data_IF_348851955972
#
_entry.id   IF_348851955972
#
_cell.length_a   1.000
_cell.length_b   1.000
_cell.length_c   1.000
_cell.angle_alpha   90.00
_cell.angle_beta   90.00
_cell.angle_gamma   90.00
#
_symmetry.space_group_name_H-M   'P 1'
#
loop_
_entity.id
_entity.type
_entity.pdbx_description
1 polymer ?
#
# COMPACT_ATOMS: atom_id res chain seq x y z
N UNK A 1 -11.25 -11.19 -17.75
CA UNK A 1 -10.68 -11.63 -16.87
C UNK A 1 -10.90 -13.21 -16.33
N UNK A 2 -10.19 -14.20 -15.33
CA UNK A 2 -10.62 -15.11 -15.82
C UNK A 2 -11.52 -15.35 -13.94
N UNK A 3 -12.86 -15.75 -13.97
CA UNK A 3 -13.08 -15.62 -12.82
C UNK A 3 -12.42 -16.52 -11.42
N UNK A 4 -11.97 -15.39 -10.31
CA UNK A 4 -11.36 -15.86 -9.17
C UNK A 4 -11.61 -17.17 -8.68
N UNK A 5 -13.10 -17.66 -8.75
CA UNK A 5 -13.39 -19.38 -8.25
C UNK A 5 -12.90 -20.26 -9.20
N UNK A 6 -12.06 -20.15 -9.84
CA UNK A 6 -11.60 -20.76 -11.28
C UNK A 6 -10.35 -21.89 -10.28
N UNK A 7 -10.11 -23.11 -10.36
CA UNK A 7 -9.23 -23.98 -10.07
C UNK A 7 -8.42 -24.27 -11.11
N UNK A 8 -7.20 -23.79 -10.60
CA UNK A 8 -6.38 -22.91 -11.90
C UNK A 8 -5.00 -23.99 -11.45
N UNK A 9 -4.07 -24.67 -12.22
CA UNK A 9 -2.35 -25.28 -12.10
C UNK A 9 -1.82 -23.97 -12.51
N UNK A 10 -1.05 -23.41 -12.46
CA UNK A 10 0.44 -22.62 -13.46
C UNK A 10 1.43 -23.68 -13.08
N UNK A 11 2.34 -23.75 -14.23
CA UNK A 11 3.79 -24.71 -14.53
C UNK A 11 4.51 -23.13 -14.13
N UNK A 12 5.38 -23.28 -13.14
CA UNK A 12 6.82 -22.10 -12.87
C UNK A 12 7.74 -22.85 -13.51
N UNK A 13 8.56 -22.80 -14.48
CA UNK A 13 10.04 -23.07 -14.43
C UNK A 13 11.09 -22.53 -13.54
N UNK A 14 10.99 -21.06 -13.06
CA UNK A 14 11.01 -20.91 -11.64
C UNK A 14 9.97 -19.77 -10.98
N UNK A 15 9.81 -20.70 -9.34
CA UNK A 15 9.05 -19.87 -8.21
C UNK A 15 10.07 -18.88 -7.62
N UNK A 16 9.81 -17.85 -7.38
CA UNK A 16 10.59 -16.92 -6.36
C UNK A 16 9.58 -16.83 -5.43
N UNK A 17 9.45 -18.02 -4.18
CA UNK A 17 8.51 -18.18 -3.25
C UNK A 17 8.46 -17.17 -2.08
N UNK A 18 9.32 -16.54 -1.89
CA UNK A 18 9.84 -15.54 -0.69
C UNK A 18 10.49 -15.65 0.20
N UNK A 19 10.98 -17.20 0.49
CA UNK A 19 11.16 -18.08 1.62
C UNK A 19 12.99 -18.44 0.99
N UNK A 20 12.47 -19.33 0.49
CA UNK A 20 13.97 -19.95 -0.51
C UNK A 20 14.81 -19.17 -0.80
N UNK A 21 16.37 -19.28 -0.58
CA UNK A 21 17.46 -18.71 -1.10
C UNK A 21 17.61 -18.59 -2.73
N UNK A 22 17.05 -19.25 -3.28
CA UNK A 22 16.79 -19.69 -4.37
C UNK A 22 15.78 -20.23 -5.19
N UNK A 23 15.62 -19.75 -6.21
CA UNK A 23 13.98 -20.56 -6.74
C UNK A 23 13.95 -21.91 -7.23
N UNK A 24 12.72 -22.21 -6.91
CA UNK A 24 12.56 -23.53 -6.57
C UNK A 24 12.03 -23.65 -8.28
N UNK A 25 12.74 -24.95 -9.02
CA UNK A 25 12.56 -25.34 -10.21
C UNK A 25 11.47 -25.98 -11.04
N UNK A 26 10.79 -26.17 -11.92
CA UNK A 26 10.20 -26.26 -12.31
C UNK A 26 8.52 -26.78 -11.63
N UNK A 27 7.86 -26.40 -11.22
CA UNK A 27 6.90 -26.80 -10.14
C UNK A 27 5.50 -26.22 -10.47
N UNK A 28 4.82 -27.16 -9.83
CA UNK A 28 3.15 -26.83 -10.56
C UNK A 28 2.99 -26.06 -9.55
N UNK A 29 2.00 -24.58 -9.04
CA UNK A 29 1.38 -24.15 -8.16
C UNK A 29 -0.02 -24.35 -8.16
N UNK A 30 -0.56 -25.06 -7.51
CA UNK A 30 -2.36 -25.48 -7.94
C UNK A 30 -3.04 -24.29 -6.83
N UNK A 31 -4.14 -23.67 -7.14
CA UNK A 31 -4.96 -22.30 -6.80
C UNK A 31 -6.25 -23.05 -6.86
N UNK A 32 -6.79 -22.94 -5.72
CA UNK A 32 -8.09 -22.83 -5.15
C UNK A 32 -8.98 -22.25 -4.46
N UNK A 33 -9.85 -22.07 -5.01
CA UNK A 33 -10.89 -21.36 -4.49
C UNK A 33 -10.47 -19.76 -3.87
N UNK A 34 -9.39 -19.41 -4.74
CA UNK A 34 -8.04 -18.10 -4.38
C UNK A 34 -7.59 -18.20 -3.73
N UNK A 35 -6.85 -19.47 -3.38
CA UNK A 35 -5.93 -19.39 -2.41
C UNK A 35 -4.97 -20.79 -3.33
N UNK A 36 -3.42 -20.24 -3.21
CA UNK A 36 -2.70 -21.80 -3.17
C UNK A 36 -2.75 -22.41 -2.18
N UNK A 37 -2.95 -23.75 -2.93
CA UNK A 37 -3.29 -25.24 -2.22
C UNK A 37 -2.17 -25.83 -1.97
N UNK A 38 -1.31 -26.07 -3.25
CA UNK A 38 -0.29 -26.73 -2.97
C UNK A 38 0.87 -26.37 -4.46
N UNK A 39 2.20 -26.30 -3.82
CA UNK A 39 3.33 -26.11 -4.38
C UNK A 39 4.38 -27.48 -4.62
N UNK A 40 4.48 -28.01 -5.86
CA UNK A 40 4.73 -29.73 -5.95
C UNK A 40 5.85 -29.26 -7.20
N UNK A 41 6.89 -30.33 -7.57
CA UNK A 41 7.53 -30.64 -8.50
C UNK A 41 6.20 -30.66 -9.92
N UNK A 42 6.42 -30.49 -10.72
CA UNK A 42 6.09 -30.12 -12.27
C UNK A 42 5.80 -31.54 -12.78
N UNK A 43 5.15 -32.50 -12.30
CA UNK A 43 4.80 -34.06 -12.59
C UNK A 43 3.30 -34.38 -13.10
N UNK A 44 3.52 -34.67 -14.57
CA UNK A 44 1.75 -34.88 -14.54
C UNK A 44 1.77 -34.65 -16.21
N UNK A 45 0.84 -34.78 -16.70
CA UNK A 45 -0.04 -34.19 -18.47
C UNK A 45 -0.10 -33.01 -18.63
N UNK A 46 0.21 -32.05 -19.40
CA UNK A 46 0.43 -30.55 -19.59
C UNK A 46 -1.26 -30.29 -19.86
N UNK A 47 -1.80 -30.81 -20.21
CA UNK A 47 -3.69 -30.59 -20.73
C UNK A 47 -4.07 -29.89 -19.07
N UNK A 48 -3.37 -30.62 -17.91
CA UNK A 48 -3.90 -29.98 -16.37
C UNK A 48 -3.21 -28.59 -16.00
N UNK A 49 -2.74 -27.72 -17.27
CA UNK A 49 -1.39 -26.61 -16.45
C UNK A 49 -2.69 -25.88 -17.76
N UNK A 50 -3.06 -24.66 -16.79
CA UNK A 50 -3.73 -23.52 -17.93
C UNK A 50 -2.91 -22.86 -18.04
N UNK A 51 -1.42 -22.16 -17.46
CA UNK A 51 -0.68 -21.51 -17.80
C UNK A 51 0.86 -22.11 -17.31
N UNK A 52 1.61 -21.56 -17.86
CA UNK A 52 3.25 -21.53 -18.22
C UNK A 52 3.86 -20.52 -17.92
N UNK A 53 4.65 -20.19 -16.97
CA UNK A 53 5.86 -18.90 -17.47
C UNK A 53 7.10 -19.29 -16.77
N UNK A 54 7.91 -18.59 -17.04
CA UNK A 54 9.84 -18.53 -16.62
C UNK A 54 9.79 -18.27 -15.57
N UNK A 55 8.86 -17.22 -15.20
CA UNK A 55 9.26 -16.68 -13.77
C UNK A 55 8.08 -16.65 -13.19
N UNK A 56 7.58 -16.88 -12.08
CA UNK A 56 6.92 -16.58 -10.95
C UNK A 56 7.07 -16.72 -9.57
N UNK A 57 6.58 -15.58 -9.60
CA UNK A 57 6.52 -15.00 -7.59
C UNK A 57 5.23 -14.03 -7.26
N UNK A 58 4.74 -13.84 -5.97
CA UNK A 58 4.14 -13.45 -5.57
C UNK A 58 4.11 -11.78 -6.31
N UNK A 59 2.74 -11.41 -6.39
CA UNK A 59 2.20 -10.28 -6.97
C UNK A 59 3.04 -9.22 -5.61
N UNK A 60 3.31 -7.81 -6.26
CA UNK A 60 4.08 -7.21 -5.76
C UNK A 60 2.81 -6.11 -5.06
N UNK A 61 3.30 -5.63 -3.63
CA UNK A 61 2.77 -4.89 -2.95
C UNK A 61 3.85 -3.52 -3.26
N UNK A 62 2.69 -2.38 -3.46
CA UNK A 62 3.41 -1.29 -3.70
C UNK A 62 2.37 -0.38 -2.56
N UNK A 63 3.84 0.09 -1.93
CA UNK A 63 3.07 1.14 -0.80
C UNK A 63 2.94 2.42 -0.66
N UNK A 64 3.43 3.12 -1.92
CA UNK A 64 3.76 4.08 -2.40
C UNK A 64 3.06 4.34 -4.06
N UNK A 65 1.85 4.53 -4.08
CA UNK A 65 1.28 4.94 -5.89
C UNK A 65 0.40 5.99 -5.89
N UNK A 66 0.60 6.91 -6.39
CA UNK A 66 -0.05 8.31 -6.21
C UNK A 66 -1.03 8.17 -7.44
N UNK A 67 -0.65 7.56 -8.33
CA UNK A 67 -1.65 7.30 -9.70
C UNK A 67 -0.89 6.00 -10.99
N UNK A 68 -2.31 6.02 -11.44
CA UNK A 68 -1.70 4.71 -12.85
C UNK A 68 -2.37 5.20 -13.64
N UNK A 69 -2.54 3.87 -14.70
CA UNK A 69 -3.88 4.46 -15.70
C UNK A 69 -4.35 5.67 -16.39
N UNK A 70 -3.13 6.58 -16.26
CA UNK A 70 -3.53 7.82 -16.73
C UNK A 70 -4.34 9.17 -15.56
N UNK A 71 -4.59 8.44 -14.35
CA UNK A 71 -5.15 8.88 -13.08
C UNK A 71 -4.43 8.87 -12.21
N UNK A 72 -4.53 9.96 -11.53
CA UNK A 72 -3.56 10.52 -10.07
C UNK A 72 -5.19 10.44 -9.40
N UNK A 73 -4.66 9.77 -8.04
CA UNK A 73 -5.58 9.97 -7.13
C UNK A 73 -5.88 11.04 -6.21
N UNK A 74 -5.03 12.07 -6.46
CA UNK A 74 -5.21 13.90 -5.89
C UNK A 74 -6.03 14.19 -6.47
N UNK A 75 -6.17 13.90 -7.90
CA UNK A 75 -6.70 14.14 -8.74
C UNK A 75 -8.20 14.06 -9.13
N UNK A 76 -8.21 12.17 -8.60
CA UNK A 76 -10.31 11.90 -9.18
C UNK A 76 -10.21 10.49 -7.67
N UNK A 77 -10.37 11.84 -6.50
CA UNK A 77 -10.96 11.11 -5.01
C UNK A 77 -12.27 10.13 -5.19
N UNK A 78 -12.46 9.51 -6.14
CA UNK A 78 -13.53 8.39 -5.83
C UNK A 78 -12.88 7.19 -5.64
N UNK A 79 -13.54 6.03 -5.14
CA UNK A 79 -13.61 4.42 -5.44
C UNK A 79 -12.96 3.92 -6.64
N UNK A 80 -13.68 4.46 -7.65
CA UNK A 80 -13.69 4.52 -9.57
C UNK A 80 -12.13 5.19 -9.52
N UNK A 81 -11.60 6.18 -9.54
CA UNK A 81 -10.19 6.53 -9.21
C UNK A 81 -9.56 5.41 -9.13
N UNK A 82 -9.48 4.71 -8.07
CA UNK A 82 -8.81 3.60 -7.15
C UNK A 82 -8.86 2.57 -7.81
N UNK A 83 -9.88 2.17 -8.44
CA UNK A 83 -10.49 0.97 -9.47
C UNK A 83 -9.26 1.42 -10.85
N UNK A 84 -9.12 2.03 -11.26
CA UNK A 84 -8.68 2.52 -12.41
C UNK A 84 -6.71 2.46 -11.99
N UNK A 85 -6.67 3.06 -11.07
CA UNK A 85 -5.23 3.24 -10.96
C UNK A 85 -4.63 1.43 -10.00
N UNK A 86 -5.60 0.51 -9.67
CA UNK A 86 -5.85 -0.63 -9.42
C UNK A 86 -5.80 -1.48 -11.43
N UNK A 87 -5.98 -1.62 -11.69
CA UNK A 87 -6.18 -2.02 -13.03
C UNK A 87 -4.64 -1.74 -13.59
N UNK A 88 -4.24 -0.62 -13.80
CA UNK A 88 -3.13 0.14 -14.00
C UNK A 88 -1.99 -0.72 -13.53
N UNK A 89 -1.64 -0.59 -11.87
CA UNK A 89 -0.80 -1.39 -11.01
C UNK A 89 -0.50 -3.01 -11.66
N UNK A 90 -2.03 -3.32 -11.86
CA UNK A 90 -1.76 -4.74 -12.44
C UNK A 90 -0.88 -4.93 -13.68
N UNK A 91 -1.16 -4.31 -14.95
CA UNK A 91 -0.36 -3.98 -15.81
C UNK A 91 0.94 -4.41 -15.61
N UNK A 92 1.63 -3.90 -14.53
CA UNK A 92 2.90 -3.86 -13.99
C UNK A 92 3.39 -5.23 -12.88
N UNK A 93 2.27 -5.78 -12.55
CA UNK A 93 2.38 -7.35 -12.05
C UNK A 93 1.95 -6.73 -10.33
N UNK A 94 1.61 -5.81 -10.10
CA UNK A 94 1.45 -5.50 -9.09
C UNK A 94 -0.09 -5.84 -8.44
N UNK A 95 -0.06 -6.62 -7.12
CA UNK A 95 -1.47 -7.16 -6.82
C UNK A 95 -2.12 -6.53 -5.76
N UNK A 96 -1.27 -5.71 -4.93
CA UNK A 96 -1.46 -5.06 -3.60
C UNK A 96 -1.22 -3.82 -4.05
N UNK A 97 -2.09 -2.54 -3.45
CA UNK A 97 -1.54 -1.45 -3.45
C UNK A 97 -2.33 -0.84 -1.88
N UNK A 98 -1.76 0.40 -1.56
CA UNK A 98 -1.32 1.69 -0.97
C UNK A 98 -2.21 2.94 -2.04
N UNK A 99 -2.97 3.31 -2.28
CA UNK A 99 -3.26 4.75 -2.72
C UNK A 99 -2.81 5.82 -2.04
N UNK A 100 -1.56 6.39 -2.50
CA UNK A 100 -0.80 7.25 -2.05
C UNK A 100 -1.75 9.14 -2.33
N UNK A 101 -2.44 9.75 -1.05
CA UNK A 101 -2.49 10.91 -1.22
C UNK A 101 -1.98 11.65 -0.54
N UNK A 102 -1.20 12.62 -1.23
CA UNK A 102 -0.15 13.83 -1.22
C UNK A 102 -0.95 14.64 -0.45
N UNK A 103 -0.03 15.88 0.32
CA UNK A 103 -0.43 17.11 0.78
C UNK A 103 -1.68 18.05 0.14
N UNK A 104 -2.26 18.23 0.53
CA UNK A 104 -3.69 18.93 0.12
C UNK A 104 -4.48 19.63 1.31
N UNK A 105 -5.43 20.11 1.10
CA UNK A 105 -6.86 20.67 1.85
C UNK A 105 -7.05 19.74 2.67
N UNK A 106 -7.59 20.32 4.17
CA UNK A 106 -8.19 19.35 5.15
C UNK A 106 -8.93 18.39 4.77
N UNK A 107 -10.62 19.13 4.14
CA UNK A 107 -11.41 18.44 3.35
C UNK A 107 -10.95 17.25 2.44
N UNK A 108 -9.86 18.03 1.48
CA UNK A 108 -9.23 16.61 0.37
C UNK A 108 -8.78 15.61 0.83
N UNK A 109 -8.15 15.62 2.32
CA UNK A 109 -7.30 14.64 3.01
C UNK A 109 -8.48 13.76 3.41
N UNK A 110 -9.41 14.56 4.18
CA UNK A 110 -10.51 13.36 4.74
C UNK A 110 -11.61 12.57 3.80
N UNK A 111 -11.18 13.27 2.52
CA UNK A 111 -12.17 12.92 0.94
C UNK A 111 -11.67 11.89 0.62
N UNK A 112 -10.15 11.53 0.87
CA UNK A 112 -9.24 10.52 0.53
C UNK A 112 -9.30 9.16 1.14
N UNK A 113 -9.45 9.17 2.57
CA UNK A 113 -9.99 8.08 3.18
C UNK A 113 -11.19 7.61 3.18
N UNK A 114 -11.72 8.67 2.81
CA UNK A 114 -13.36 8.35 2.69
C UNK A 114 -13.62 7.28 1.30
N UNK A 115 -12.97 7.51 0.54
CA UNK A 115 -12.77 7.28 -0.70
C UNK A 115 -12.30 5.62 -0.89
N UNK A 116 -10.97 5.50 -0.35
CA UNK A 116 -10.49 4.38 0.38
C UNK A 116 -11.72 3.47 1.08
N UNK A 117 -12.27 4.30 1.87
CA UNK A 117 -13.70 3.08 2.91
C UNK A 117 -13.92 2.71 1.64
N UNK A 118 -14.84 3.43 0.74
CA UNK A 118 -15.61 2.72 0.16
C UNK A 118 -15.23 1.91 -1.39
N UNK A 119 -14.10 2.10 -1.52
CA UNK A 119 -13.61 0.80 -2.52
C UNK A 119 -13.26 -0.31 -1.72
N UNK A 120 -12.90 -0.11 -0.49
CA UNK A 120 -13.07 -1.59 0.43
C UNK A 120 -14.44 -2.06 0.92
N UNK A 121 -15.10 -1.28 1.33
CA UNK A 121 -16.66 -1.77 1.40
C UNK A 121 -17.54 -2.32 -0.03
N UNK A 122 -16.60 -1.91 -1.47
CA UNK A 122 -16.90 -2.50 -2.44
C UNK A 122 -16.16 -3.64 -3.15
N UNK A 123 -15.51 -4.10 -2.09
CA UNK A 123 -14.29 -4.98 -2.64
C UNK A 123 -13.82 -4.71 -3.83
N UNK A 124 -13.32 -3.89 -3.88
CA UNK A 124 -11.91 -3.86 -4.95
C UNK A 124 -10.56 -4.42 -4.72
N UNK A 125 -10.61 -5.54 -5.31
CA UNK A 125 -9.65 -6.04 -4.97
C UNK A 125 -8.51 -5.81 -5.05
N UNK A 126 -7.34 -6.02 -4.04
CA UNK A 126 -5.60 -5.35 -4.49
C UNK A 126 -5.56 -3.77 -3.30
N UNK A 127 -6.69 -3.49 -2.63
CA UNK A 127 -6.57 -2.26 -1.94
C UNK A 127 -6.63 -2.65 -0.54
N UNK A 128 -5.46 -2.49 0.01
CA UNK A 128 -4.81 -2.55 1.50
C UNK A 128 -5.70 -1.87 2.38
N UNK A 129 -5.65 -0.35 1.52
CA UNK A 129 -5.81 1.01 2.68
C UNK A 129 -5.60 1.75 1.89
N UNK A 130 -4.28 3.10 2.98
CA UNK A 130 -4.03 4.27 2.62
C UNK A 130 -2.94 4.69 2.80
N UNK A 131 -1.99 5.38 1.70
CA UNK A 131 -0.96 6.01 2.26
C UNK A 131 -1.33 7.57 2.51
N UNK A 132 -1.18 8.09 3.73
CA UNK A 132 -1.39 9.63 3.18
C UNK A 132 0.32 10.12 3.47
N UNK A 133 0.48 10.77 2.48
CA UNK A 133 2.26 11.28 2.62
C UNK A 133 1.93 12.82 2.80
N UNK A 134 2.11 13.13 4.09
CA UNK A 134 1.72 14.44 4.92
C UNK A 134 0.37 15.00 5.31
N UNK A 135 0.00 15.77 5.65
CA UNK A 135 0.81 17.40 5.28
C UNK A 135 1.50 17.62 6.01
N UNK A 136 2.34 16.62 7.42
CA UNK A 136 2.08 17.14 8.39
C UNK A 136 4.09 16.82 8.34
N UNK A 137 4.53 17.48 7.06
CA UNK A 137 6.01 17.69 6.79
C UNK A 137 6.58 18.81 7.25
N UNK A 138 7.97 18.78 6.76
CA UNK A 138 9.04 19.99 7.18
C UNK A 138 8.85 21.19 5.96
N UNK A 139 8.04 21.84 6.28
CA UNK A 139 8.51 23.41 4.99
C UNK A 139 9.98 23.62 4.52
N UNK A 140 11.01 22.79 5.08
CA UNK A 140 12.48 22.90 4.31
C UNK A 140 12.52 21.80 3.20
N UNK A 141 11.98 20.54 3.66
CA UNK A 141 11.78 19.44 2.58
C UNK A 141 10.32 19.64 1.76
N UNK A 142 9.94 20.34 1.40
CA UNK A 142 8.91 20.04 1.06
C UNK A 142 8.85 19.59 -0.43
N UNK A 143 9.51 19.19 -1.42
CA UNK A 143 9.40 18.43 -2.47
C UNK A 143 8.37 18.99 -3.81
N UNK A 144 7.72 18.40 -3.85
CA UNK A 144 6.40 18.63 -4.71
C UNK A 144 4.95 18.96 -3.96
N UNK A 145 5.02 19.02 -2.64
CA UNK A 145 4.06 18.97 -1.63
C UNK A 145 3.28 20.38 -1.97
N UNK A 146 2.39 20.92 -2.21
CA UNK A 146 2.25 22.05 -1.87
C UNK A 146 2.31 23.43 -0.65
N UNK A 147 3.80 23.80 -0.86
CA UNK A 147 4.27 24.61 0.52
C UNK A 147 3.15 25.19 1.53
N UNK A 148 2.02 25.81 0.53
CA UNK A 148 0.91 26.51 1.73
C UNK A 148 -0.11 25.61 2.35
N UNK A 149 0.00 24.03 2.21
CA UNK A 149 -0.94 23.01 2.93
C UNK A 149 0.30 22.43 3.69
N UNK A 150 1.29 22.78 3.21
CA UNK A 150 1.95 22.01 4.90
C UNK A 150 1.90 22.92 5.90
N UNK A 151 1.44 22.00 6.97
CA UNK A 151 0.77 22.27 8.52
C UNK A 151 1.11 21.23 9.46
N UNK A 152 1.71 22.11 10.89
CA UNK A 152 1.68 21.00 12.01
C UNK A 152 0.42 19.86 11.99
N UNK A 153 0.80 19.18 12.59
CA UNK A 153 -0.51 18.15 13.24
C UNK A 153 -0.88 18.52 13.95
N UNK A 154 -2.46 18.79 14.11
CA UNK A 154 -2.96 18.71 15.61
C UNK A 154 -4.44 17.55 16.41
N UNK A 155 -4.34 17.92 17.39
CA UNK A 155 -5.65 16.65 18.26
C UNK A 155 -6.59 16.15 17.40
N UNK A 156 -7.06 16.90 16.54
CA UNK A 156 -8.54 16.81 15.42
C UNK A 156 -8.10 15.62 14.35
N UNK A 157 -6.54 15.99 14.14
CA UNK A 157 -5.88 14.92 12.64
C UNK A 157 -5.89 13.80 13.89
N UNK A 158 -5.20 13.42 14.57
CA UNK A 158 -4.84 12.39 15.49
C UNK A 158 -5.95 11.69 15.81
N UNK A 159 -6.99 12.28 16.42
CA UNK A 159 -8.51 11.50 16.68
C UNK A 159 -8.77 11.22 14.98
N UNK A 160 -8.87 11.39 14.39
CA UNK A 160 -9.24 11.37 13.11
C UNK A 160 -8.38 9.85 12.36
N UNK A 161 -7.20 10.46 12.51
CA UNK A 161 -6.49 9.45 11.71
C UNK A 161 -6.44 7.90 12.46
N UNK A 162 -6.59 7.94 13.90
CA UNK A 162 -6.46 6.64 15.11
C UNK A 162 -8.59 6.06 14.44
N UNK A 163 -8.96 7.04 14.33
CA UNK A 163 -10.37 6.56 14.22
C UNK A 163 -10.59 6.27 11.98
N UNK A 164 -9.94 6.29 11.60
CA UNK A 164 -9.72 6.40 9.75
C UNK A 164 -10.60 5.43 9.31
N UNK A 165 -10.40 3.90 10.12
CA UNK A 165 -11.00 2.68 9.58
C UNK A 165 -11.24 2.34 8.05
N UNK A 166 -10.10 2.63 7.58
CA UNK A 166 -9.65 2.62 6.22
C UNK A 166 -9.19 1.19 5.71
N UNK A 167 -8.24 0.34 6.73
CA UNK A 167 -7.82 -0.91 6.43
C UNK A 167 -5.99 -0.50 6.93
N UNK A 168 -5.41 -0.87 6.19
CA UNK A 168 -3.65 -0.55 6.56
C UNK A 168 -3.70 1.05 6.09
N UNK A 169 -3.24 1.97 7.00
CA UNK A 169 -3.13 3.41 6.79
C UNK A 169 -1.38 3.57 7.83
N UNK A 170 -0.70 4.04 6.54
CA UNK A 170 0.49 4.11 6.22
C UNK A 170 0.37 5.84 6.24
N UNK A 171 1.37 6.59 7.38
CA UNK A 171 1.60 7.97 7.51
C UNK A 171 2.96 8.19 7.04
N UNK A 172 2.92 8.85 6.25
CA UNK A 172 4.65 9.47 6.22
C UNK A 172 4.25 11.39 7.18
N UNK A 173 5.21 11.11 7.51
CA UNK A 173 5.31 12.49 7.96
C UNK A 173 6.63 13.40 8.74
N UNK A 174 6.91 14.00 8.99
CA UNK A 174 8.30 15.28 9.55
C UNK A 174 8.16 14.76 11.05
N UNK A 175 8.94 14.08 11.22
CA UNK A 175 8.65 13.77 13.48
C UNK A 175 9.26 14.65 13.71
N UNK A 176 10.19 15.46 13.42
CA UNK A 176 10.22 17.18 14.18
C UNK A 176 8.98 18.14 14.15
N UNK A 177 8.17 18.01 12.86
CA UNK A 177 6.84 18.70 13.01
C UNK A 177 5.92 17.96 13.97
N UNK A 178 5.69 16.87 14.45
CA UNK A 178 4.95 16.29 14.66
C UNK A 178 4.80 16.37 17.27
N UNK A 179 3.35 16.92 17.75
CA UNK A 179 3.88 16.54 18.69
C UNK A 179 4.56 16.04 19.41
N UNK A 180 4.61 15.84 20.60
CA UNK A 180 5.35 15.16 21.59
C UNK A 180 3.88 13.89 21.97
N UNK A 181 4.68 12.58 21.77
CA UNK A 181 3.67 11.45 21.63
C UNK A 181 2.62 11.06 20.92
N UNK A 182 2.75 11.88 19.80
CA UNK A 182 2.00 11.93 18.26
C UNK A 182 1.88 10.25 17.40
N UNK A 183 3.23 9.98 17.65
CA UNK A 183 3.84 8.73 16.93
C UNK A 183 2.93 8.16 17.26
N UNK A 184 3.60 7.84 18.89
CA UNK A 184 3.07 6.59 19.90
C UNK A 184 1.55 6.19 19.95
N UNK A 185 0.22 7.72 19.80
CA UNK A 185 -0.67 7.49 20.03
C UNK A 185 -1.08 7.06 18.35
N UNK A 186 -0.71 7.44 17.37
CA UNK A 186 -1.01 7.02 16.15
C UNK A 186 -0.73 5.54 15.86
N UNK A 187 0.66 4.61 16.31
CA UNK A 187 1.25 3.59 16.22
C UNK A 187 0.56 2.58 17.10
N UNK A 188 -0.01 3.19 18.23
CA UNK A 188 -0.93 1.91 19.37
C UNK A 188 -2.42 1.84 19.01
N UNK A 189 -2.54 3.36 17.80
CA UNK A 189 -4.20 3.00 16.93
C UNK A 189 -3.66 2.44 16.29
N UNK A 190 -2.80 1.31 15.28
CA UNK A 190 -2.43 0.62 14.40
C UNK A 190 -1.77 1.48 13.05
N UNK A 191 -1.88 2.73 13.26
CA UNK A 191 -1.10 3.04 12.04
C UNK A 191 0.15 3.03 11.75
N UNK A 192 0.70 2.45 10.67
CA UNK A 192 2.19 2.86 10.11
C UNK A 192 2.57 3.82 9.90
N UNK A 193 3.72 4.35 10.95
CA UNK A 193 3.98 5.65 10.91
C UNK A 193 5.84 5.53 9.76
N UNK A 194 5.90 6.27 8.84
CA UNK A 194 7.45 6.72 8.36
C UNK A 194 7.49 7.98 8.58
N UNK A 195 8.73 8.02 8.84
CA UNK A 195 9.41 9.63 8.22
C UNK A 195 10.36 9.58 6.91
N UNK A 196 9.66 11.07 6.73
CA UNK A 196 9.68 11.61 5.25
C UNK A 196 9.80 12.96 5.16
N UNK A 197 9.79 13.94 4.16
CA UNK A 197 10.06 15.18 4.31
C UNK A 197 10.40 15.98 5.34
N UNK A 198 11.43 15.70 5.52
CA UNK A 198 11.50 15.80 7.49
C UNK A 198 13.83 16.32 7.19
N UNK A 199 13.40 17.80 8.36
CA UNK A 199 14.94 17.94 8.33
C UNK A 199 15.66 17.05 9.68
N UNK A 200 14.76 16.16 10.64
CA UNK A 200 15.19 15.85 11.40
C UNK A 200 16.68 15.41 12.07
N UNK A 201 17.11 15.56 12.84
CA UNK A 201 18.36 15.23 12.92
C UNK A 201 18.59 13.76 14.07
N UNK A 202 19.55 13.18 13.98
CA UNK A 202 19.35 11.68 14.63
C UNK A 202 18.90 11.44 15.85
N UNK A 203 18.83 12.39 16.23
CA UNK A 203 18.16 12.83 18.10
C UNK A 203 16.58 12.67 17.82
N UNK A 204 16.21 13.23 16.94
CA UNK A 204 14.96 13.66 16.80
C UNK A 204 14.30 12.46 15.96
N UNK A 205 14.92 11.93 15.10
CA UNK A 205 14.56 10.58 14.41
C UNK A 205 14.41 9.59 15.79
N UNK A 206 15.49 9.48 16.42
CA UNK A 206 15.52 8.59 17.67
C UNK A 206 14.91 8.75 18.67
N UNK A 207 14.17 9.66 18.97
CA UNK A 207 12.72 9.96 19.46
C UNK A 207 11.49 9.46 19.31
N UNK A 208 11.39 9.91 17.37
CA UNK A 208 10.40 8.83 16.78
C UNK A 208 10.18 7.94 16.99
N UNK A 209 11.69 6.65 17.18
CA UNK A 209 11.41 5.70 16.65
C UNK A 209 11.06 4.92 18.19
N UNK A 210 11.60 5.71 18.71
CA UNK A 210 11.08 4.97 20.09
C UNK A 210 9.79 5.56 20.57
N UNK A 211 9.18 5.75 20.08
CA UNK A 211 7.36 6.01 19.85
C UNK A 211 7.03 5.19 18.78
N UNK A 212 7.77 4.64 18.30
CA UNK A 212 7.25 3.74 17.12
C UNK A 212 7.20 4.33 15.24
N UNK A 213 8.08 4.94 15.64
CA UNK A 213 7.89 5.07 14.00
C UNK A 213 9.17 3.72 13.16
N UNK A 214 8.65 3.44 12.09
CA UNK A 214 9.55 2.26 11.60
C UNK A 214 9.68 2.01 10.38
N UNK A 215 9.51 3.84 9.41
CA UNK A 215 10.05 3.49 8.03
C UNK A 215 10.45 5.02 7.88
#
# INVERSE_FOLDING_TARGET
MADPARDITIGARRLFDGVARSPLEDVAIRIEGGRIRSIAPLTGNPSQIAFRADIVCPGFVDLQINGANDVQFNDTLSAEGIVAIVEGARQGGTAHILPTFITDAVSRYRAAVSAVREARARGVSGVLGIHLEGPFLSPERPGIHPPDCIRPMDEDDIAFLCAADCGALLLTLAPERAPEGAIRRLTEAGVTVFAGHTAADFDEITRACNEGLRG
#
